data_IF_682173677330
#
_entry.id   IF_682173677330
#
_cell.length_a   1.000
_cell.length_b   1.000
_cell.length_c   1.000
_cell.angle_alpha   90.00
_cell.angle_beta   90.00
_cell.angle_gamma   90.00
#
_symmetry.space_group_name_H-M   'P 1'
#
loop_
_entity.id
_entity.type
_entity.pdbx_description
1 polymer ?
#
# COMPACT_ATOMS: atom_id res chain seq x y z
N UNK A 1 -1.29 20.57 -32.08
CA UNK A 1 -0.56 20.32 -31.47
C UNK A 1 -1.02 20.39 -30.09
N UNK A 2 -1.83 19.37 -29.68
CA UNK A 2 -2.54 18.98 -28.75
C UNK A 2 -1.93 18.34 -27.33
N UNK A 3 -2.06 18.90 -26.35
CA UNK A 3 -1.38 18.10 -25.11
C UNK A 3 -2.71 17.44 -24.52
N UNK A 4 -2.69 16.03 -24.48
CA UNK A 4 -3.37 14.71 -23.53
C UNK A 4 -2.70 15.10 -22.96
N UNK A 5 -3.38 15.30 -21.39
CA UNK A 5 -3.35 15.12 -19.98
C UNK A 5 -3.00 13.81 -19.92
N UNK A 6 -2.10 13.31 -19.44
CA UNK A 6 -2.42 12.38 -18.48
C UNK A 6 -2.73 12.00 -16.86
N UNK A 7 -3.46 11.75 -17.04
CA UNK A 7 -4.15 11.47 -15.62
C UNK A 7 -3.51 10.26 -14.76
N UNK A 8 -2.41 10.45 -14.29
CA UNK A 8 -1.54 9.12 -13.97
C UNK A 8 -2.52 9.06 -12.44
N UNK A 9 -2.98 7.97 -12.11
CA UNK A 9 -3.69 7.42 -10.86
C UNK A 9 -2.20 7.14 -9.66
N UNK A 10 -2.09 7.57 -8.75
CA UNK A 10 -1.40 7.91 -7.69
C UNK A 10 -1.94 7.37 -6.66
N UNK A 11 -1.40 6.25 -6.02
CA UNK A 11 -1.90 5.22 -4.83
C UNK A 11 -0.62 6.14 -3.75
N UNK A 12 -1.42 6.56 -3.07
CA UNK A 12 -0.95 7.26 -1.75
C UNK A 12 0.09 6.14 -0.40
N UNK A 13 1.04 6.18 -0.49
CA UNK A 13 1.84 5.20 0.31
C UNK A 13 1.59 5.67 1.50
N UNK A 14 0.98 6.23 2.68
CA UNK A 14 1.32 7.19 4.34
C UNK A 14 2.37 6.18 4.73
N UNK A 15 3.68 6.32 4.84
CA UNK A 15 4.42 5.77 5.64
C UNK A 15 3.99 6.35 7.20
N UNK A 16 3.70 5.66 7.95
CA UNK A 16 3.74 5.90 9.30
C UNK A 16 4.75 5.86 10.49
N UNK A 17 4.86 7.09 10.29
CA UNK A 17 5.99 7.45 11.15
C UNK A 17 5.82 7.53 12.65
N UNK A 18 6.60 6.36 13.22
CA UNK A 18 6.82 6.19 14.82
C UNK A 18 6.88 7.63 15.51
N UNK A 19 5.81 7.93 16.10
CA UNK A 19 6.03 9.16 16.83
C UNK A 19 6.17 8.85 18.30
N UNK A 20 7.44 8.38 19.09
CA UNK A 20 7.23 8.38 20.60
C UNK A 20 7.24 9.89 21.08
N UNK A 21 5.62 9.41 21.93
CA UNK A 21 5.21 10.51 23.04
C UNK A 21 5.87 10.40 23.95
N UNK A 22 6.58 11.62 24.39
CA UNK A 22 7.20 12.02 25.51
C UNK A 22 5.63 12.06 26.69
N UNK A 23 6.01 11.48 27.85
CA UNK A 23 4.98 11.63 28.93
C UNK A 23 5.19 12.71 30.10
N UNK A 24 3.95 13.30 29.37
CA UNK A 24 4.10 14.65 30.52
C UNK A 24 3.04 14.53 31.61
N UNK A 25 3.48 13.88 32.98
CA UNK A 25 2.44 14.01 34.07
C UNK A 25 2.49 15.33 34.58
N UNK A 26 0.74 15.78 34.96
CA UNK A 26 -0.07 16.26 35.77
C UNK A 26 -1.01 16.12 36.24
N UNK A 27 -0.62 16.20 37.79
CA UNK A 27 -2.48 15.51 38.34
C UNK A 27 -3.13 17.17 38.73
N UNK A 28 -4.77 17.10 38.74
CA UNK A 28 -5.01 17.62 40.08
C UNK A 28 -6.74 17.14 40.05
N UNK A 29 -6.87 17.14 41.36
CA UNK A 29 -8.11 16.81 42.20
C UNK A 29 -9.46 17.76 41.91
N UNK A 30 -10.53 16.86 42.29
CA UNK A 30 -11.61 17.32 42.75
C UNK A 30 -12.73 16.53 42.53
N UNK A 31 -13.31 16.18 43.31
CA UNK A 31 -14.24 16.28 44.29
C UNK A 31 -16.12 16.62 44.30
N UNK A 32 -16.90 15.84 44.41
CA UNK A 32 -17.91 16.43 45.01
C UNK A 32 -19.47 16.06 44.58
N UNK A 33 -20.10 14.93 45.42
CA UNK A 33 -21.57 15.32 45.17
C UNK A 33 -22.45 14.20 44.65
N UNK A 34 -23.31 12.88 45.34
CA UNK A 34 -24.48 12.04 45.34
C UNK A 34 -25.40 13.54 45.98
N UNK A 35 -26.30 12.29 46.28
CA UNK A 35 -26.80 11.40 45.62
C UNK A 35 -28.65 11.77 45.48
N UNK A 36 -29.29 11.32 44.66
CA UNK A 36 -31.21 11.18 45.32
C UNK A 36 -31.52 9.91 44.02
N UNK A 37 -32.37 9.01 45.28
CA UNK A 37 -32.85 8.02 45.01
C UNK A 37 -34.60 8.40 44.56
N UNK A 38 -34.92 7.09 43.52
CA UNK A 38 -36.58 7.08 43.62
C UNK A 38 -37.39 6.43 42.38
N UNK A 39 -38.30 5.22 43.01
CA UNK A 39 -38.74 4.03 42.08
C UNK A 39 -39.81 4.19 41.14
N UNK A 40 -39.90 3.72 40.05
CA UNK A 40 -41.09 3.21 39.77
C UNK A 40 -41.67 2.30 38.59
N UNK A 41 -41.76 1.19 38.71
CA UNK A 41 -43.04 0.50 38.42
C UNK A 41 -42.80 -0.04 36.55
N UNK A 42 -42.77 -1.33 36.65
CA UNK A 42 -43.25 -2.23 35.80
C UNK A 42 -44.09 -1.85 34.67
N UNK A 43 -44.23 -2.30 33.55
CA UNK A 43 -45.41 -2.52 32.69
C UNK A 43 -44.34 -3.23 31.69
N UNK A 44 -45.23 -4.87 31.35
CA UNK A 44 -45.05 -5.46 30.21
C UNK A 44 -45.56 -5.49 29.24
N UNK A 45 -45.08 -5.47 27.90
CA UNK A 45 -45.21 -5.93 26.56
C UNK A 45 -44.41 -6.61 26.11
N UNK A 46 -45.04 -7.93 25.87
CA UNK A 46 -44.56 -9.00 24.61
C UNK A 46 -44.89 -8.14 23.04
N UNK A 47 -44.11 -8.38 22.58
CA UNK A 47 -44.31 -8.95 20.98
C UNK A 47 -42.80 -8.45 20.34
N UNK A 48 -42.58 -9.73 19.45
CA UNK A 48 -41.83 -9.96 17.80
C UNK A 48 -40.47 -10.36 18.57
N UNK A 49 -39.64 -11.01 18.27
CA UNK A 49 -38.37 -11.24 18.07
C UNK A 49 -37.93 -10.96 16.68
N UNK A 50 -37.26 -9.99 16.41
CA UNK A 50 -36.65 -9.69 15.01
C UNK A 50 -35.34 -9.92 15.27
N UNK A 51 -35.02 -10.78 14.83
CA UNK A 51 -33.22 -12.12 14.48
C UNK A 51 -32.56 -10.72 13.96
N UNK A 52 -31.69 -9.94 14.42
CA UNK A 52 -31.24 -9.74 13.99
C UNK A 52 -29.14 -10.31 13.88
N UNK A 53 -28.41 -10.57 12.89
CA UNK A 53 -27.37 -11.35 12.60
C UNK A 53 -26.54 -11.01 13.66
N UNK A 54 -25.69 -11.63 14.59
CA UNK A 54 -24.78 -11.20 15.47
C UNK A 54 -23.58 -10.73 14.62
N UNK A 55 -23.71 -9.47 15.47
CA UNK A 55 -22.65 -8.47 15.32
C UNK A 55 -21.40 -9.08 15.96
N UNK A 56 -20.34 -9.39 15.63
CA UNK A 56 -18.95 -9.84 16.10
C UNK A 56 -18.22 -8.51 16.09
N UNK A 57 -17.98 -8.28 17.19
CA UNK A 57 -17.05 -7.05 17.65
C UNK A 57 -15.25 -7.77 17.91
N UNK A 58 -15.04 -7.59 16.53
CA UNK A 58 -14.04 -8.23 16.32
C UNK A 58 -12.77 -7.13 16.20
N UNK A 59 -11.55 -6.68 17.35
CA UNK A 59 -11.33 -5.47 17.83
C UNK A 59 -10.06 -5.67 17.13
N UNK A 60 -9.50 -5.55 15.74
CA UNK A 60 -8.35 -4.71 15.07
C UNK A 60 -8.76 -4.48 13.86
N UNK A 61 -8.39 -3.29 13.58
CA UNK A 61 -8.50 -2.40 11.90
C UNK A 61 -9.17 -2.54 11.02
N UNK A 62 -10.20 -3.38 11.27
CA UNK A 62 -11.27 -3.36 9.67
C UNK A 62 -11.73 -2.34 9.47
N UNK A 63 -11.09 -2.09 8.16
CA UNK A 63 -11.68 -0.72 7.15
C UNK A 63 -13.28 -1.07 7.50
N UNK A 64 -13.86 -0.44 7.89
CA UNK A 64 -15.49 -0.50 7.21
C UNK A 64 -16.01 -0.42 5.99
N UNK A 65 -16.27 -1.43 5.59
CA UNK A 65 -17.01 -1.89 3.89
C UNK A 65 -17.97 -2.70 4.00
N UNK A 66 -18.24 -2.98 2.92
CA UNK A 66 -19.71 -3.75 2.75
C UNK A 66 -19.04 -5.29 2.50
N UNK A 67 -18.04 -5.80 2.44
CA UNK A 67 -17.49 -6.94 2.60
C UNK A 67 -16.51 -7.14 2.79
N UNK A 68 -15.34 -7.96 3.09
CA UNK A 68 -14.11 -8.51 3.50
C UNK A 68 -13.09 -8.71 2.48
N UNK A 69 -12.75 -8.24 2.12
CA UNK A 69 -11.44 -8.35 0.81
C UNK A 69 -10.42 -9.79 1.44
N UNK A 70 -10.55 -10.37 2.72
CA UNK A 70 -9.82 -11.55 2.71
C UNK A 70 -10.77 -12.65 2.99
N UNK A 71 -12.31 -12.00 3.02
CA UNK A 71 -12.65 -13.81 3.39
C UNK A 71 -13.75 -14.09 1.57
N UNK A 72 -13.69 -12.63 1.05
CA UNK A 72 -14.53 -12.68 0.11
C UNK A 72 -16.13 -13.03 0.40
N UNK A 73 -16.55 -12.64 1.07
CA UNK A 73 -17.83 -12.62 2.02
C UNK A 73 -18.99 -12.23 0.36
N UNK A 74 -18.64 -12.34 -0.28
CA UNK A 74 -19.99 -11.58 -1.00
C UNK A 74 -21.09 -13.15 -1.69
N UNK A 75 -22.30 -12.30 -2.19
CA UNK A 75 -23.24 -13.65 -2.28
C UNK A 75 -22.72 -14.02 -3.63
N UNK A 76 -23.35 -15.39 -3.85
CA UNK A 76 -22.48 -16.39 -4.85
C UNK A 76 -22.67 -15.58 -6.30
N UNK A 77 -21.64 -15.65 -7.22
CA UNK A 77 -21.47 -14.72 -8.34
C UNK A 77 -20.94 -13.40 -8.21
N UNK A 78 -20.46 -12.92 -7.23
CA UNK A 78 -19.92 -11.45 -6.94
C UNK A 78 -18.64 -12.14 -6.21
N UNK A 79 -17.55 -10.60 -6.63
CA UNK A 79 -16.25 -10.98 -5.50
C UNK A 79 -16.30 -9.22 -4.56
N UNK A 80 -15.84 -9.26 -3.64
CA UNK A 80 -15.11 -7.82 -2.48
C UNK A 80 -14.20 -7.84 -3.17
N UNK A 81 -14.75 -6.26 -3.64
CA UNK A 81 -13.46 -5.45 -4.32
C UNK A 81 -13.11 -4.11 -3.13
N UNK A 82 -11.69 -3.23 -3.40
CA UNK A 82 -11.53 -2.55 -2.74
C UNK A 82 -11.83 -1.37 -3.82
N UNK A 83 -12.79 0.12 -3.61
CA UNK A 83 -12.63 1.18 -4.43
C UNK A 83 -12.91 2.37 -3.37
N UNK A 84 -12.91 3.44 -4.45
CA UNK A 84 -12.76 4.48 -3.82
C UNK A 84 -14.60 5.15 -4.45
N UNK A 85 -14.89 5.47 -2.88
CA UNK A 85 -16.10 5.55 -2.53
C UNK A 85 -16.65 7.32 -2.44
N UNK A 86 -15.41 8.18 -2.38
CA UNK A 86 -15.52 9.34 -2.82
C UNK A 86 -14.96 10.23 -4.24
N UNK A 87 -14.59 9.21 -5.14
CA UNK A 87 -14.05 10.12 -6.42
C UNK A 87 -12.86 10.43 -6.03
N UNK A 88 -11.63 10.41 -5.26
CA UNK A 88 -10.70 11.09 -4.58
C UNK A 88 -9.42 10.39 -5.64
N UNK A 89 -9.86 9.54 -6.19
CA UNK A 89 -8.76 8.70 -6.69
C UNK A 89 -8.12 7.67 -5.90
N UNK A 90 -8.18 7.76 -4.62
CA UNK A 90 -7.53 6.87 -3.60
C UNK A 90 -8.91 6.09 -2.80
N UNK A 91 -8.58 4.76 -2.97
CA UNK A 91 -9.15 3.57 -2.14
C UNK A 91 -9.58 3.92 -0.69
N UNK A 92 -10.88 4.12 -0.27
CA UNK A 92 -11.26 4.15 1.09
C UNK A 92 -12.11 2.71 1.24
N UNK A 93 -12.67 2.18 0.78
CA UNK A 93 -14.02 1.67 1.19
C UNK A 93 -13.68 0.00 0.15
N UNK A 94 -14.44 -0.84 0.78
CA UNK A 94 -14.76 -2.80 0.20
C UNK A 94 -15.93 -2.34 -0.29
N UNK A 95 -16.61 -3.42 -1.48
CA UNK A 95 -17.83 -3.37 -2.43
C UNK A 95 -18.06 -4.44 -2.75
N UNK A 96 -19.11 -5.31 -3.22
CA UNK A 96 -19.00 -6.76 -3.29
C UNK A 96 -19.51 -6.34 -4.78
N UNK A 97 -18.90 -6.61 -6.23
CA UNK A 97 -19.39 -6.74 -7.39
C UNK A 97 -19.65 -7.99 -8.26
N UNK A 98 -20.11 -8.06 -9.07
CA UNK A 98 -20.55 -9.49 -9.54
C UNK A 98 -19.29 -9.54 -10.44
N UNK A 99 -19.23 -10.77 -11.01
CA UNK A 99 -17.89 -11.47 -11.25
C UNK A 99 -18.52 -12.04 -13.11
N UNK A 100 -17.53 -10.83 -13.72
CA UNK A 100 -17.95 -10.77 -15.34
C UNK A 100 -18.16 -12.38 -15.51
N UNK A 101 -18.45 -12.98 -17.09
CA UNK A 101 -18.27 -13.89 -17.17
C UNK A 101 -18.28 -13.89 -19.24
N UNK A 102 -17.21 -14.48 -20.08
CA UNK A 102 -15.91 -15.36 -18.59
C UNK A 102 -15.47 -14.25 -18.05
N UNK A 103 -14.86 -14.83 -16.63
CA UNK A 103 -14.15 -14.34 -15.85
C UNK A 103 -12.04 -14.47 -16.38
N UNK A 104 -11.75 -13.21 -16.20
CA UNK A 104 -10.08 -13.39 -16.29
C UNK A 104 -9.49 -14.05 -15.37
N UNK A 105 -8.46 -15.10 -15.37
CA UNK A 105 -7.93 -15.54 -14.61
C UNK A 105 -6.45 -15.13 -14.52
N UNK A 106 -5.70 -15.37 -13.14
CA UNK A 106 -3.98 -14.42 -12.55
C UNK A 106 -3.19 -14.43 -13.89
N UNK A 107 -2.48 -13.41 -14.17
CA UNK A 107 -1.71 -13.58 -15.12
C UNK A 107 -2.67 -13.22 -16.72
N UNK A 108 -3.61 -13.19 -16.93
CA UNK A 108 -4.82 -12.79 -17.68
C UNK A 108 -4.88 -11.09 -18.07
N UNK A 109 -4.63 -10.70 -19.05
CA UNK A 109 -4.63 -9.21 -19.46
C UNK A 109 -6.26 -8.91 -18.82
N UNK A 110 -6.65 -7.82 -18.46
CA UNK A 110 -8.19 -7.00 -17.82
C UNK A 110 -8.18 -5.54 -18.35
N UNK A 111 -9.29 -5.56 -18.50
CA UNK A 111 -9.93 -4.17 -18.33
C UNK A 111 -11.03 -3.97 -16.98
N UNK A 112 -10.40 -2.73 -16.31
CA UNK A 112 -11.08 -2.39 -15.43
C UNK A 112 -11.66 -0.86 -16.07
N UNK A 113 -13.06 -0.57 -15.04
CA UNK A 113 -14.08 0.48 -15.57
C UNK A 113 -13.77 1.51 -14.61
N UNK A 114 -13.08 2.96 -14.86
CA UNK A 114 -13.03 4.17 -14.21
C UNK A 114 -11.84 4.29 -13.29
N UNK A 115 -10.97 3.14 -13.40
CA UNK A 115 -9.56 3.21 -12.39
C UNK A 115 -9.62 1.97 -11.50
N UNK A 116 -9.43 2.88 -10.43
CA UNK A 116 -9.20 1.78 -9.37
C UNK A 116 -10.57 1.85 -8.11
N UNK A 117 -11.81 1.44 -9.02
CA UNK A 117 -13.21 1.48 -8.79
C UNK A 117 -13.92 -0.44 -8.82
N UNK A 118 -13.24 -1.42 -8.42
CA UNK A 118 -12.98 -2.68 -8.84
C UNK A 118 -14.05 -2.99 -9.59
N UNK A 119 -14.68 -2.83 -10.61
CA UNK A 119 -15.40 -3.00 -11.33
C UNK A 119 -14.25 -3.63 -12.63
N UNK A 120 -13.98 -4.47 -12.98
CA UNK A 120 -12.93 -5.32 -13.65
C UNK A 120 -13.76 -6.58 -14.47
N UNK A 121 -13.08 -6.95 -15.38
CA UNK A 121 -13.21 -8.60 -15.77
C UNK A 121 -12.63 -9.60 -15.45
N UNK A 122 -11.80 -9.48 -14.42
CA UNK A 122 -11.54 -11.00 -13.51
C UNK A 122 -12.18 -11.52 -12.50
N UNK A 123 -11.46 -13.27 -12.40
CA UNK A 123 -12.34 -13.57 -11.75
C UNK A 123 -12.32 -13.51 -9.81
N UNK A 124 -13.02 -13.86 -9.59
CA UNK A 124 -12.92 -13.86 -7.84
C UNK A 124 -11.65 -14.17 -6.68
N UNK A 125 -11.58 -13.26 -6.29
CA UNK A 125 -9.95 -12.89 -5.54
C UNK A 125 -9.08 -12.71 -6.39
N UNK A 126 -9.66 -11.64 -7.42
CA UNK A 126 -8.53 -11.31 -8.66
C UNK A 126 -8.99 -9.53 -8.14
N UNK A 127 -7.91 -8.75 -8.87
CA UNK A 127 -8.08 -7.28 -9.17
C UNK A 127 -7.50 -6.86 -10.18
N UNK A 128 -7.82 -6.37 -11.28
CA UNK A 128 -7.55 -6.00 -12.68
C UNK A 128 -6.41 -4.70 -11.90
N UNK A 129 -5.11 -4.96 -12.09
CA UNK A 129 -3.92 -4.65 -11.71
C UNK A 129 -3.03 -3.55 -12.73
N UNK A 130 -2.19 -2.86 -11.95
CA UNK A 130 -1.11 -2.30 -13.27
C UNK A 130 -2.17 -1.67 -14.53
N UNK A 131 -3.14 -0.55 -14.29
CA UNK A 131 -3.96 0.03 -15.17
C UNK A 131 -2.91 0.61 -16.09
N UNK A 132 -2.98 0.66 -17.43
CA UNK A 132 -2.68 2.18 -18.27
C UNK A 132 -3.54 2.87 -18.29
N UNK A 133 -3.29 4.02 -19.05
CA UNK A 133 -4.40 5.45 -19.35
C UNK A 133 -5.60 4.80 -19.67
N UNK A 134 -5.67 3.34 -20.81
CA UNK A 134 -6.95 3.33 -21.30
C UNK A 134 -7.80 1.95 -20.59
N UNK A 135 -7.40 1.71 -19.36
CA UNK A 135 -7.78 1.00 -18.39
C UNK A 135 -7.62 -0.83 -18.40
N UNK A 136 -6.91 -0.73 -19.00
CA UNK A 136 -6.11 -2.35 -19.40
C UNK A 136 -4.93 -2.29 -18.60
N UNK A 137 -5.10 -3.93 -17.88
CA UNK A 137 -4.16 -3.95 -17.02
C UNK A 137 -3.98 -5.40 -16.97
N UNK A 138 -3.50 -5.88 -15.61
CA UNK A 138 -3.24 -7.56 -15.43
C UNK A 138 -4.27 -7.92 -14.33
N UNK A 139 -4.96 -9.29 -14.42
CA UNK A 139 -5.86 -9.79 -13.09
C UNK A 139 -4.52 -9.92 -11.93
N UNK A 140 -4.56 -9.23 -11.03
CA UNK A 140 -3.50 -10.15 -9.95
C UNK A 140 -4.33 -10.57 -9.00
N UNK A 141 -3.86 -11.44 -8.04
CA UNK A 141 -4.51 -12.03 -7.25
C UNK A 141 -4.33 -11.38 -5.48
N UNK A 142 -5.81 -11.24 -5.01
CA UNK A 142 -5.19 -10.96 -3.53
C UNK A 142 -4.65 -11.77 -2.81
N UNK A 143 -4.51 -11.10 -1.73
CA UNK A 143 -4.08 -12.07 -0.53
C UNK A 143 -4.80 -12.97 0.07
N UNK A 144 -4.81 -13.77 0.60
CA UNK A 144 -5.49 -14.96 0.96
C UNK A 144 -4.84 -15.21 2.93
N UNK A 145 -5.85 -16.01 3.37
CA UNK A 145 -6.07 -15.87 5.14
C UNK A 145 -6.59 -14.64 5.49
N UNK A 146 -5.37 -13.94 6.51
CA UNK A 146 -6.02 -13.00 7.27
C UNK A 146 -4.61 -12.29 7.60
N UNK A 147 -5.42 -10.85 7.84
CA UNK A 147 -4.50 -9.65 8.09
C UNK A 147 -2.99 -10.13 9.10
N UNK A 148 -3.07 -10.95 10.00
CA UNK A 148 -1.83 -11.16 10.76
C UNK A 148 -1.39 -12.34 10.21
N UNK A 149 -1.50 -13.39 9.15
CA UNK A 149 -1.05 -14.30 8.17
C UNK A 149 -1.22 -14.00 6.97
N UNK A 150 -1.18 -13.36 6.26
CA UNK A 150 -1.03 -13.19 4.93
C UNK A 150 -0.47 -14.06 4.53
N UNK A 151 -0.86 -14.54 2.95
CA UNK A 151 -0.07 -15.53 2.33
C UNK A 151 -0.85 -15.09 0.75
N UNK A 152 0.37 -16.09 0.32
CA UNK A 152 0.31 -15.86 -1.43
C UNK A 152 0.44 -17.72 -1.93
N UNK A 153 -0.03 -17.26 -2.89
CA UNK A 153 1.18 -18.75 -4.06
C UNK A 153 2.44 -18.31 -4.29
N UNK A 154 3.12 -19.54 -4.18
CA UNK A 154 4.70 -19.67 -4.60
C UNK A 154 5.07 -18.77 -5.09
N UNK A 155 6.04 -18.05 -4.89
CA UNK A 155 7.11 -17.23 -5.64
C UNK A 155 6.45 -15.21 -5.83
N UNK A 156 5.16 -15.22 -4.63
CA UNK A 156 4.93 -13.54 -4.48
C UNK A 156 4.93 -13.44 -3.24
N UNK A 157 4.68 -12.21 -2.89
CA UNK A 157 4.59 -12.05 -1.52
C UNK A 157 3.30 -11.44 -1.29
N UNK A 158 2.67 -10.91 -0.18
CA UNK A 158 1.40 -10.47 0.22
C UNK A 158 1.91 -8.97 0.55
N UNK A 159 1.59 -7.85 -0.38
CA UNK A 159 1.94 -6.36 0.07
C UNK A 159 0.42 -5.51 0.50
N UNK A 160 0.25 -5.34 1.85
CA UNK A 160 -0.53 -4.70 2.61
C UNK A 160 -0.21 -3.30 2.34
N UNK A 161 -1.12 -2.71 1.64
CA UNK A 161 -0.91 -1.63 1.65
C UNK A 161 -2.47 -0.37 1.70
N UNK A 162 -2.26 1.14 1.40
CA UNK A 162 -3.58 1.89 1.51
C UNK A 162 -4.43 1.40 3.23
N UNK A 163 -4.02 1.26 4.21
CA UNK A 163 -4.35 0.69 5.39
C UNK A 163 -5.31 -0.52 6.08
N UNK A 164 -4.51 -1.47 4.71
CA UNK A 164 -4.97 -3.01 4.72
C UNK A 164 -6.34 -3.02 3.23
N UNK A 165 -6.80 -2.24 2.70
CA UNK A 165 -7.57 -1.86 1.90
C UNK A 165 -7.26 -2.42 -0.19
N UNK A 166 -5.93 -2.64 0.13
CA UNK A 166 -5.11 -2.95 -0.69
C UNK A 166 -4.23 -4.40 -0.22
N UNK A 167 -4.90 -5.50 -0.82
CA UNK A 167 -3.99 -6.42 -0.32
C UNK A 167 -3.77 -7.49 -1.67
N UNK A 168 -2.57 -7.55 -2.35
CA UNK A 168 -2.07 -7.58 -3.61
C UNK A 168 -0.82 -8.83 -3.33
N UNK A 169 -0.79 -9.75 -4.03
CA UNK A 169 0.25 -10.98 -4.28
C UNK A 169 1.24 -10.62 -5.74
N UNK A 170 2.38 -10.36 -5.19
CA UNK A 170 3.24 -9.28 -5.64
C UNK A 170 4.11 -10.00 -6.01
N UNK A 171 4.70 -9.65 -7.23
CA UNK A 171 6.60 -10.57 -7.46
C UNK A 171 7.41 -9.65 -6.76
N UNK A 172 8.29 -10.65 -6.13
CA UNK A 172 9.39 -10.37 -5.07
C UNK A 172 10.58 -9.73 -6.23
N UNK A 173 11.62 -8.65 -5.78
CA UNK A 173 12.78 -8.25 -6.77
C UNK A 173 13.82 -8.21 -5.78
N UNK A 174 14.82 -7.53 -6.67
CA UNK A 174 15.79 -7.25 -6.32
C UNK A 174 16.48 -5.93 -6.57
N UNK A 175 16.46 -4.85 -6.12
CA UNK A 175 16.47 -3.29 -6.44
C UNK A 175 17.83 -3.20 -7.18
N UNK A 176 19.19 -4.26 -6.96
CA UNK A 176 20.22 -4.23 -7.52
C UNK A 176 20.46 -5.17 -8.72
N UNK A 177 19.32 -5.61 -9.27
CA UNK A 177 19.32 -6.39 -10.12
C UNK A 177 18.04 -6.79 -10.17
N UNK A 178 17.31 -5.67 -10.90
CA UNK A 178 15.88 -5.87 -11.26
C UNK A 178 15.36 -6.81 -11.96
N UNK A 179 14.27 -7.74 -12.10
CA UNK A 179 13.70 -8.22 -12.46
C UNK A 179 12.51 -8.23 -13.09
N UNK A 180 12.01 -7.02 -12.71
CA UNK A 180 10.61 -7.01 -13.08
C UNK A 180 9.89 -6.72 -14.28
N UNK A 181 8.83 -7.23 -15.03
CA UNK A 181 8.23 -6.92 -16.31
C UNK A 181 8.45 -5.91 -16.65
N UNK A 182 8.41 -5.22 -18.07
CA UNK A 182 8.46 -4.20 -18.77
C UNK A 182 6.64 -3.51 -18.32
N UNK A 183 7.35 -1.98 -17.87
CA UNK A 183 6.02 -1.04 -17.00
C UNK A 183 6.30 -1.26 -15.54
N UNK A 184 6.91 -2.32 -15.00
CA UNK A 184 7.34 -2.23 -13.54
C UNK A 184 8.55 -2.01 -13.06
N UNK A 185 8.56 -1.41 -11.82
CA UNK A 185 9.90 -1.18 -11.26
C UNK A 185 10.22 -1.95 -9.39
N UNK A 186 10.76 -2.01 -9.47
CA UNK A 186 11.10 -2.46 -8.06
C UNK A 186 11.00 -1.94 -6.40
N UNK A 187 10.19 -1.49 -5.76
CA UNK A 187 10.07 -0.80 -4.68
C UNK A 187 10.03 -1.72 -3.37
N UNK A 188 10.29 -0.84 -2.57
CA UNK A 188 9.90 -1.52 -0.90
C UNK A 188 8.44 -1.82 -0.54
N UNK A 189 8.53 -3.22 -0.13
CA UNK A 189 6.73 -3.44 -0.11
C UNK A 189 6.45 -3.42 1.70
N UNK A 190 5.97 -3.22 2.31
CA UNK A 190 5.17 -3.06 3.62
C UNK A 190 5.73 -4.58 4.56
N UNK A 191 5.94 -5.69 3.34
CA UNK A 191 5.87 -7.13 4.11
C UNK A 191 7.49 -7.66 4.45
N UNK A 192 8.90 -6.34 4.01
CA UNK A 192 9.94 -6.36 4.46
C UNK A 192 10.55 -7.05 3.01
N UNK A 193 11.12 -6.56 2.23
CA UNK A 193 11.48 -6.79 0.75
C UNK A 193 10.88 -5.55 -0.31
N UNK A 194 11.38 -6.07 -1.56
CA UNK A 194 10.61 -5.78 -2.46
C UNK A 194 9.75 -6.66 -3.44
N UNK A 195 9.00 -6.00 -4.10
CA UNK A 195 8.05 -6.14 -5.07
C UNK A 195 8.25 -5.01 -6.15
N UNK A 196 7.89 -5.89 -7.56
CA UNK A 196 7.36 -5.10 -8.55
C UNK A 196 5.86 -4.91 -8.88
N UNK A 197 5.91 -3.31 -9.04
CA UNK A 197 4.82 -2.68 -9.18
C UNK A 197 4.59 -1.50 -10.34
N UNK A 198 3.56 -1.08 -10.59
CA UNK A 198 3.72 0.11 -11.46
C UNK A 198 4.33 1.14 -11.73
N UNK A 199 5.46 1.18 -12.69
CA UNK A 199 6.31 2.34 -13.50
C UNK A 199 5.06 3.35 -13.43
N UNK A 200 4.70 4.75 -12.53
CA UNK A 200 4.16 5.81 -13.13
C UNK A 200 4.92 7.24 -13.14
N UNK A 201 6.33 6.81 -12.81
CA UNK A 201 7.16 8.12 -13.25
C UNK A 201 7.34 9.18 -14.30
N UNK A 202 6.79 8.00 -15.55
CA UNK A 202 6.13 9.01 -17.04
C UNK A 202 7.32 9.68 -18.10
N UNK A 203 7.80 11.12 -17.92
CA UNK A 203 8.36 11.99 -18.24
C UNK A 203 9.55 12.66 -17.25
N UNK A 204 9.53 12.28 -15.91
CA UNK A 204 10.06 12.36 -14.82
C UNK A 204 10.33 11.48 -13.87
N UNK A 205 10.94 11.75 -12.83
CA UNK A 205 11.19 10.31 -12.20
C UNK A 205 13.00 10.30 -11.96
N UNK A 206 13.90 11.23 -12.86
CA UNK A 206 15.22 11.11 -12.68
C UNK A 206 15.62 11.47 -11.74
N UNK A 207 16.85 11.43 -11.36
CA UNK A 207 17.50 11.98 -9.99
C UNK A 207 17.45 12.97 -9.59
N UNK A 208 16.86 13.45 -8.54
CA UNK A 208 16.86 14.64 -8.33
C UNK A 208 15.28 15.09 -8.33
N UNK A 209 14.77 14.74 -9.05
CA UNK A 209 13.10 15.09 -9.28
C UNK A 209 12.49 14.97 -8.46
N UNK A 210 11.20 15.85 -7.76
CA UNK A 210 10.35 15.74 -6.92
C UNK A 210 9.65 14.83 -7.01
N UNK A 211 9.57 13.65 -5.81
CA UNK A 211 8.58 13.13 -5.34
C UNK A 211 7.53 12.68 -4.56
N UNK A 212 6.63 12.29 -4.57
CA UNK A 212 5.82 12.39 -3.27
C UNK A 212 5.71 10.46 -3.08
N UNK A 213 5.19 9.40 -4.13
CA UNK A 213 5.10 8.27 -4.02
C UNK A 213 6.06 7.50 -4.21
N UNK A 214 6.53 6.13 -3.91
CA UNK A 214 7.64 5.21 -4.31
C UNK A 214 7.68 4.86 -5.66
N UNK A 215 7.08 4.62 -6.45
CA UNK A 215 6.64 4.30 -7.55
C UNK A 215 6.57 6.00 -9.24
N UNK A 216 7.01 7.00 -8.54
CA UNK A 216 6.99 8.24 -9.69
C UNK A 216 8.64 8.25 -9.80
N UNK A 217 9.22 7.14 -9.33
CA UNK A 217 10.96 7.57 -9.74
C UNK A 217 10.97 6.53 -10.81
N UNK A 218 12.33 6.23 -12.00
CA UNK A 218 12.58 5.96 -12.73
C UNK A 218 13.26 4.27 -11.99
N UNK A 219 12.78 3.19 -12.86
CA UNK A 219 13.69 2.32 -12.55
C UNK A 219 15.02 2.10 -11.94
N UNK A 220 15.51 1.50 -10.75
CA UNK A 220 16.70 1.94 -9.90
C UNK A 220 16.93 3.04 -9.07
N UNK A 221 15.32 3.77 -9.19
CA UNK A 221 15.38 4.90 -8.16
C UNK A 221 14.27 4.72 -7.19
N UNK A 222 14.39 5.56 -6.28
CA UNK A 222 13.64 5.90 -4.99
C UNK A 222 12.67 7.03 -4.36
N UNK A 223 11.66 6.97 -4.55
CA UNK A 223 11.58 8.38 -3.45
C UNK A 223 12.04 8.08 -2.04
N UNK A 224 12.73 9.30 -2.03
CA UNK A 224 13.02 9.38 -0.07
C UNK A 224 12.97 10.49 0.45
N UNK A 225 13.39 10.79 1.53
CA UNK A 225 12.87 12.26 1.85
C UNK A 225 14.16 13.19 1.46
N UNK A 226 13.52 14.57 1.36
CA UNK A 226 13.98 15.79 0.36
C UNK A 226 15.99 16.04 1.07
N UNK A 227 16.10 15.74 2.59
CA UNK A 227 17.16 16.39 3.08
C UNK A 227 17.82 15.13 2.72
N UNK A 228 17.69 13.95 2.24
CA UNK A 228 18.96 12.71 1.55
C UNK A 228 19.34 12.97 0.68
N UNK A 229 18.86 14.16 -0.42
CA UNK A 229 18.98 14.36 -1.58
C UNK A 229 19.75 15.60 -1.82
N UNK A 230 20.90 16.11 -2.14
CA UNK A 230 21.48 17.12 -2.47
C UNK A 230 20.51 18.31 -3.34
N UNK A 231 20.62 19.52 -3.02
CA UNK A 231 19.74 20.28 -4.11
C UNK A 231 18.45 19.83 -3.97
N UNK A 232 17.65 19.26 -3.57
CA UNK A 232 15.75 18.44 -2.90
C UNK A 232 15.37 19.87 -2.26
N UNK A 233 14.46 20.16 -3.37
CA UNK A 233 13.60 21.52 -2.61
C UNK A 233 12.20 20.95 -1.91
N UNK A 234 12.44 19.63 -2.25
CA UNK A 234 10.43 19.43 -2.08
C UNK A 234 10.99 18.69 -0.63
N UNK A 235 9.61 17.89 -0.13
CA UNK A 235 9.68 16.98 1.18
C UNK A 235 10.19 15.53 0.63
N UNK A 236 9.97 14.97 -0.78
CA UNK A 236 10.70 14.26 -1.40
C UNK A 236 11.70 13.81 -2.73
N UNK A 237 12.70 13.30 -2.84
CA UNK A 237 13.71 13.34 -4.05
C UNK A 237 13.45 11.53 -4.46
N UNK A 238 13.93 11.57 -5.86
CA UNK A 238 14.46 10.44 -6.27
C UNK A 238 15.83 10.36 -6.08
N UNK A 239 15.81 9.30 -5.66
CA UNK A 239 17.51 8.55 -5.66
C UNK A 239 17.83 7.71 -5.51
N UNK A 240 19.44 7.20 -6.30
CA UNK A 240 19.48 5.64 -6.72
C UNK A 240 19.41 4.78 -5.17
N UNK A 241 19.20 3.36 -5.58
CA UNK A 241 19.44 2.17 -4.94
C UNK A 241 21.73 1.72 -5.24
N UNK A 242 21.93 1.76 -4.53
CA UNK A 242 23.39 1.14 -4.55
C UNK A 242 23.75 0.10 -4.11
N UNK A 243 25.13 -0.44 -4.12
CA UNK A 243 25.40 -1.99 -3.92
C UNK A 243 26.19 -1.67 -2.59
N UNK A 244 26.38 -1.66 -1.11
CA UNK A 244 27.17 -1.52 -0.05
C UNK A 244 28.56 -2.48 0.04
N UNK A 245 28.66 -3.31 -1.25
CA UNK A 245 29.54 -4.28 -1.29
C UNK A 245 30.55 -3.69 -2.45
N UNK A 246 30.24 -2.50 -3.07
CA UNK A 246 31.15 -1.71 -3.90
C UNK A 246 31.26 -0.56 -2.89
N UNK A 247 31.04 0.00 -2.67
CA UNK A 247 30.70 1.55 -1.64
C UNK A 247 32.40 1.74 -1.47
N UNK A 248 33.11 0.59 -0.80
CA UNK A 248 34.15 1.43 -0.65
C UNK A 248 35.47 1.67 -1.62
N UNK A 249 35.10 0.54 -3.19
CA UNK A 249 35.81 0.50 -4.32
C UNK A 249 34.93 1.84 -5.09
N UNK A 250 34.26 2.23 -5.04
CA UNK A 250 33.43 3.01 -5.74
C UNK A 250 32.99 4.19 -5.07
N UNK A 251 33.66 5.22 -4.39
CA UNK A 251 33.31 6.03 -3.19
C UNK A 251 32.28 7.18 -3.87
N UNK A 252 32.15 7.50 -5.33
CA UNK A 252 31.64 8.31 -6.09
C UNK A 252 30.20 7.38 -7.12
N UNK A 253 29.80 6.33 -6.28
CA UNK A 253 28.97 5.60 -7.10
C UNK A 253 27.34 6.24 -6.85
N UNK A 254 27.44 7.18 -5.91
CA UNK A 254 26.17 8.19 -6.09
C UNK A 254 26.31 9.05 -6.97
N UNK A 255 24.78 9.81 -7.22
CA UNK A 255 25.35 11.15 -8.65
C UNK A 255 25.22 12.19 -7.37
N UNK A 256 25.05 11.87 -6.73
CA UNK A 256 25.30 13.37 -5.35
C UNK A 256 26.55 13.21 -4.49
N UNK A 257 27.20 12.50 -4.90
CA UNK A 257 28.83 12.23 -4.52
C UNK A 257 29.69 13.91 -4.81
N UNK A 258 30.58 14.68 -3.78
CA UNK A 258 30.88 13.64 -2.57
C UNK A 258 29.43 13.64 -1.50
N UNK A 259 28.91 14.71 -1.90
CA UNK A 259 27.40 14.82 -0.87
C UNK A 259 26.50 14.04 0.29
N UNK A 260 26.49 12.73 -1.09
CA UNK A 260 25.80 11.40 -0.69
C UNK A 260 26.87 10.29 -0.64
N UNK A 261 26.71 9.00 0.25
CA UNK A 261 27.05 8.13 0.53
C UNK A 261 26.63 7.01 0.22
N UNK A 262 26.92 5.80 -0.14
CA UNK A 262 25.72 4.28 -0.23
C UNK A 262 25.14 4.31 1.16
N UNK A 263 24.16 4.56 2.40
CA UNK A 263 23.80 4.12 2.84
C UNK A 263 23.15 2.56 3.31
N UNK A 264 23.35 1.78 4.53
CA UNK A 264 22.41 0.63 4.10
C UNK A 264 20.73 0.93 4.03
N UNK A 265 19.98 0.15 3.57
CA UNK A 265 18.45 0.84 3.21
C UNK A 265 18.30 0.27 4.80
N UNK A 266 18.32 -0.96 5.15
CA UNK A 266 18.07 -2.00 6.63
C UNK A 266 18.74 -1.88 7.90
N UNK A 267 18.91 -1.77 9.07
CA UNK A 267 19.28 -1.82 9.97
C UNK A 267 20.17 -2.89 10.21
N UNK A 268 21.10 -3.02 10.88
CA UNK A 268 22.02 -4.26 11.13
C UNK A 268 21.61 -5.49 11.50
N UNK A 269 21.57 -6.77 10.77
CA UNK A 269 20.58 -7.73 10.64
C UNK A 269 19.35 -8.03 10.55
N UNK A 270 19.10 -6.77 9.88
CA UNK A 270 17.42 -6.81 9.46
C UNK A 270 16.85 -6.65 8.24
N UNK A 271 18.03 -7.29 7.57
CA UNK A 271 17.79 -7.36 5.84
C UNK A 271 16.99 -8.69 5.46
N UNK A 272 16.31 -8.84 4.68
CA UNK A 272 16.15 -10.19 4.55
C UNK A 272 17.24 -11.12 3.77
N UNK A 273 17.24 -12.24 3.44
CA UNK A 273 18.16 -13.37 2.74
C UNK A 273 18.17 -12.58 1.15
N UNK A 274 19.23 -12.32 0.82
CA UNK A 274 19.84 -11.80 -0.62
C UNK A 274 19.71 -10.48 -0.66
N UNK A 275 18.87 -9.74 0.09
CA UNK A 275 19.52 -7.91 0.24
C UNK A 275 19.94 -7.09 1.05
N UNK A 276 21.34 -8.17 1.66
CA UNK A 276 21.68 -7.82 2.59
C UNK A 276 23.03 -6.73 2.33
N UNK A 277 23.23 -6.35 1.12
CA UNK A 277 24.03 -5.36 0.32
C UNK A 277 23.24 -4.28 -0.10
N UNK A 278 22.13 -3.98 -0.08
CA UNK A 278 21.24 -3.26 -0.60
C UNK A 278 21.22 -2.06 -0.21
N UNK A 279 21.84 -0.60 -0.69
CA UNK A 279 21.73 0.15 -0.37
C UNK A 279 20.93 1.54 -0.98
N UNK A 280 21.18 2.68 -0.18
CA UNK A 280 20.39 3.78 -0.90
C UNK A 280 21.65 4.93 -0.39
N UNK A 281 21.48 5.62 -2.01
CA UNK A 281 22.30 6.87 -1.81
C UNK A 281 21.80 7.77 -1.10
N UNK A 282 22.49 8.59 -0.17
CA UNK A 282 21.71 9.55 0.93
C UNK A 282 23.07 10.26 1.73
N UNK A 283 22.86 11.84 2.64
CA UNK A 283 23.63 12.43 3.39
C UNK A 283 23.58 11.65 4.29
N UNK A 284 24.54 11.16 5.05
CA UNK A 284 25.24 11.28 6.08
C UNK A 284 24.53 12.50 7.20
N UNK A 285 23.79 11.89 8.35
CA UNK A 285 22.87 12.49 9.02
C UNK A 285 24.38 12.16 10.68
#
# INVERSE_FOLDING_TARGET
MTRLGVSGFVVLLTLGGCVTGEQGDESETEAGGGPDAGPGTSTTTTDAQTSSPPTTSGTTGEVAGECSLWMQDCPSGAKCVPFDSTGTGVVDSTRCVEVAEPAGKAGDPCTAEGGIVGIDDCDAGLLCWLLDADGHGTCTPMCEGSPSSPSCESGLVCDVSTGGLLILCLTTCNPLAPTCPNGQICIPSAAGGFVCDGDVSGDAGFYGDPCEFLNVCDPGLLCTSGPNVPGCGTPGCCTEFCDLSLAQSMPDMCSGAPEQECLPFYDAGLAPPGLEEVGLCGIKQ
#
